data_IF_026907289573
#
_entry.id   IF_026907289573
#
_cell.length_a   1.000
_cell.length_b   1.000
_cell.length_c   1.000
_cell.angle_alpha   90.00
_cell.angle_beta   90.00
_cell.angle_gamma   90.00
#
_symmetry.space_group_name_H-M   'P 1'
#
loop_
_entity.id
_entity.type
_entity.pdbx_description
1 polymer ?
#
# COMPACT_ATOMS: atom_id res chain seq x y z
N UNK A 1 -19.18 9.10 12.91
CA UNK A 1 -18.61 10.08 11.46
C UNK A 1 -18.09 11.22 11.92
N UNK A 2 -16.67 11.54 12.32
CA UNK A 2 -16.50 12.61 13.15
C UNK A 2 -15.65 13.30 12.18
N UNK A 3 -16.42 14.59 11.58
CA UNK A 3 -16.18 15.53 10.37
C UNK A 3 -14.83 16.22 11.09
N UNK A 4 -13.53 16.10 9.94
CA UNK A 4 -12.40 17.10 10.20
C UNK A 4 -12.82 18.50 9.58
N UNK A 5 -12.43 19.31 11.03
CA UNK A 5 -12.88 21.09 10.88
C UNK A 5 -11.64 21.46 10.53
N UNK A 6 -10.60 21.61 9.16
CA UNK A 6 -9.98 22.16 9.16
C UNK A 6 -10.13 23.92 9.09
N UNK A 7 -9.46 24.56 9.93
CA UNK A 7 -9.70 26.02 10.02
C UNK A 7 -8.83 26.41 8.97
N UNK A 8 -9.36 27.14 8.31
CA UNK A 8 -8.41 28.24 7.37
C UNK A 8 -8.32 29.40 7.40
N UNK A 9 -7.08 30.03 8.08
CA UNK A 9 -6.87 31.05 7.87
C UNK A 9 -7.02 32.25 6.73
N UNK A 10 -7.80 32.91 6.75
CA UNK A 10 -8.24 34.08 5.83
C UNK A 10 -7.23 35.49 6.23
N UNK A 11 -6.19 35.19 5.38
CA UNK A 11 -4.94 36.59 5.75
C UNK A 11 -5.07 37.22 4.04
N UNK A 12 -5.47 37.98 3.98
CA UNK A 12 -5.35 39.08 2.56
C UNK A 12 -3.77 39.51 2.54
N UNK A 13 -3.91 40.09 1.41
CA UNK A 13 -2.85 40.75 0.56
C UNK A 13 -2.67 42.48 0.57
N UNK A 14 -1.55 42.91 1.10
CA UNK A 14 -1.09 44.28 0.57
C UNK A 14 0.09 44.53 0.46
N UNK A 15 0.99 45.16 -0.24
CA UNK A 15 2.65 44.50 -0.25
C UNK A 15 3.54 45.66 -0.33
N UNK A 16 4.60 45.77 -0.48
CA UNK A 16 5.59 46.49 -0.72
C UNK A 16 7.30 46.41 -0.11
N UNK A 17 7.77 45.80 -0.73
CA UNK A 17 9.53 46.09 -0.44
C UNK A 17 9.91 46.90 0.73
N UNK A 18 11.30 46.10 1.18
CA UNK A 18 12.52 47.05 1.74
C UNK A 18 13.47 45.68 2.50
N UNK A 19 14.71 45.33 1.82
CA UNK A 19 15.56 45.08 2.36
C UNK A 19 16.10 44.93 4.20
N UNK A 20 16.81 43.88 4.71
CA UNK A 20 17.34 43.92 5.86
C UNK A 20 17.34 42.39 6.94
N UNK A 21 18.05 41.77 7.22
CA UNK A 21 18.80 41.25 8.01
C UNK A 21 18.44 39.95 8.81
N UNK A 22 19.00 38.72 8.96
CA UNK A 22 18.58 37.72 10.07
C UNK A 22 18.02 36.67 10.28
N UNK A 23 18.19 35.86 9.92
CA UNK A 23 17.94 34.12 10.08
C UNK A 23 16.72 34.23 11.84
N UNK A 24 15.69 34.48 11.31
CA UNK A 24 14.40 33.93 12.66
C UNK A 24 14.32 32.10 12.33
N UNK A 25 14.93 31.73 12.96
CA UNK A 25 14.33 30.08 13.11
C UNK A 25 12.84 30.24 13.90
N UNK A 26 11.90 30.08 12.64
CA UNK A 26 10.85 29.73 12.14
C UNK A 26 10.59 28.89 13.22
N UNK A 27 10.21 28.60 14.44
CA UNK A 27 9.62 27.81 15.47
C UNK A 27 8.21 27.15 14.20
N UNK A 28 8.22 26.08 13.52
CA UNK A 28 7.23 25.35 12.82
C UNK A 28 5.85 25.13 14.79
N UNK A 29 4.51 25.17 13.72
CA UNK A 29 4.15 24.94 15.16
C UNK A 29 3.68 24.03 15.41
N UNK A 30 4.07 23.15 16.59
CA UNK A 30 3.46 21.88 16.96
C UNK A 30 1.91 21.38 16.64
N UNK A 31 2.16 21.26 15.23
CA UNK A 31 0.33 20.28 15.05
C UNK A 31 0.09 19.26 16.14
N UNK A 32 -0.93 19.48 17.02
CA UNK A 32 -0.86 18.54 18.27
C UNK A 32 -1.77 17.13 17.39
N UNK A 33 -1.33 16.26 16.77
CA UNK A 33 -1.53 15.51 16.42
C UNK A 33 -2.57 14.89 17.24
N UNK A 34 -3.90 15.08 17.32
CA UNK A 34 -5.30 14.04 17.32
C UNK A 34 -4.73 12.55 17.37
N UNK A 35 -4.37 12.23 16.59
CA UNK A 35 -4.41 10.75 16.21
C UNK A 35 -3.46 10.26 17.08
N UNK A 36 -2.45 10.52 18.03
CA UNK A 36 -1.73 10.41 18.58
C UNK A 36 -1.91 9.42 19.84
N UNK A 37 -2.88 9.75 20.28
CA UNK A 37 -3.44 9.42 21.93
C UNK A 37 -4.71 8.10 21.81
N UNK A 38 -4.97 7.59 20.35
CA UNK A 38 -5.93 6.73 20.67
C UNK A 38 -5.00 5.17 20.91
N UNK A 39 -5.61 4.75 22.58
CA UNK A 39 -4.84 3.51 22.66
C UNK A 39 -5.21 2.04 21.93
N UNK A 40 -4.18 1.50 21.82
CA UNK A 40 -4.62 0.63 20.85
C UNK A 40 -3.78 -1.04 21.94
N UNK A 41 -4.10 -0.51 23.48
CA UNK A 41 -3.82 -1.30 24.29
C UNK A 41 -4.88 -2.82 24.61
N UNK A 42 -6.49 -2.98 23.75
CA UNK A 42 -6.72 -3.69 23.78
C UNK A 42 -7.02 -4.74 22.54
N UNK A 43 -6.26 -4.28 21.95
CA UNK A 43 -5.70 -5.18 20.67
C UNK A 43 -4.39 -5.72 21.00
N UNK A 44 -3.59 -5.82 21.66
CA UNK A 44 -2.23 -6.26 21.99
C UNK A 44 -1.83 -7.27 21.50
N UNK A 45 -0.20 -7.59 21.65
CA UNK A 45 0.46 -8.47 20.48
C UNK A 45 0.17 -9.92 20.63
N UNK A 46 -0.77 -10.43 20.77
CA UNK A 46 -1.74 -11.35 20.62
C UNK A 46 -2.33 -11.67 18.87
N UNK A 47 -1.78 -12.53 18.18
CA UNK A 47 -2.10 -12.61 16.85
C UNK A 47 -3.74 -12.82 16.81
N UNK A 48 -4.55 -12.22 15.49
CA UNK A 48 -5.70 -12.59 15.41
C UNK A 48 -5.92 -13.81 13.62
N UNK A 49 -6.75 -14.76 14.03
CA UNK A 49 -7.20 -16.03 13.20
C UNK A 49 -8.06 -15.60 12.25
N UNK A 50 -7.83 -15.82 11.36
CA UNK A 50 -9.60 -15.66 10.40
C UNK A 50 -10.66 -16.57 10.57
N UNK A 51 -11.83 -15.97 10.45
CA UNK A 51 -12.85 -16.60 10.73
C UNK A 51 -12.89 -17.75 9.15
N UNK A 52 -13.31 -16.97 8.39
CA UNK A 52 -13.33 -17.14 6.65
C UNK A 52 -11.71 -17.37 6.20
N UNK A 53 -11.06 -18.67 6.19
CA UNK A 53 -10.06 -18.58 5.46
C UNK A 53 -9.99 -18.69 4.28
N UNK A 54 -11.22 -18.96 3.46
CA UNK A 54 -11.32 -18.30 2.05
C UNK A 54 -11.25 -17.06 1.55
N UNK A 55 -10.77 -16.09 2.23
CA UNK A 55 -10.38 -14.45 2.16
C UNK A 55 -8.86 -14.36 1.75
N UNK A 56 -8.02 -15.18 2.24
CA UNK A 56 -6.90 -15.32 1.97
C UNK A 56 -6.14 -16.46 1.28
N UNK A 57 -5.15 -16.32 0.77
CA UNK A 57 -4.20 -16.90 -0.79
C UNK A 57 -4.46 -18.74 -0.15
N UNK A 58 -4.36 -19.76 -1.19
CA UNK A 58 -4.26 -20.95 -0.48
C UNK A 58 -2.92 -21.62 -0.02
N UNK A 59 -1.98 -20.87 -0.49
CA UNK A 59 -0.77 -21.09 0.04
C UNK A 59 -0.61 -20.88 1.63
N UNK A 60 -1.31 -20.25 2.30
CA UNK A 60 -1.04 -19.77 3.73
C UNK A 60 -1.87 -20.72 4.28
N UNK A 61 -3.62 -20.85 3.60
CA UNK A 61 -4.65 -21.48 4.08
C UNK A 61 -5.09 -22.70 3.75
N UNK A 62 -4.38 -23.87 3.53
CA UNK A 62 -4.67 -25.18 2.67
C UNK A 62 -6.00 -25.14 2.12
N UNK A 63 -6.64 -25.92 1.68
CA UNK A 63 -7.82 -26.32 1.25
C UNK A 63 -9.09 -25.11 0.82
N UNK A 64 -8.51 -23.99 0.60
CA UNK A 64 -9.40 -22.87 0.13
C UNK A 64 -8.92 -23.21 -1.58
N UNK A 65 -10.35 -22.64 -2.25
CA UNK A 65 -10.13 -23.64 -3.62
C UNK A 65 -9.53 -22.23 -4.58
N UNK A 66 -8.58 -21.96 -5.64
CA UNK A 66 -8.00 -21.53 -6.47
C UNK A 66 -9.24 -20.53 -6.79
N UNK A 67 -8.42 -19.01 -6.99
CA UNK A 67 -9.56 -18.28 -7.22
C UNK A 67 -9.50 -18.05 -8.43
N UNK A 68 -9.99 -17.35 -9.18
CA UNK A 68 -9.81 -16.72 -11.11
C UNK A 68 -9.34 -15.04 -9.98
N UNK A 69 -8.97 -14.45 -10.88
CA UNK A 69 -8.77 -12.85 -11.50
C UNK A 69 -10.52 -12.50 -11.63
N UNK A 70 -10.73 -11.12 -11.54
CA UNK A 70 -12.04 -10.93 -11.80
C UNK A 70 -12.55 -11.25 -13.06
N UNK A 71 -13.78 -11.55 -13.42
CA UNK A 71 -14.71 -11.61 -14.89
C UNK A 71 -14.71 -10.59 -15.62
N UNK A 72 -14.63 -10.80 -17.51
CA UNK A 72 -14.89 -9.75 -17.70
C UNK A 72 -16.38 -8.94 -17.81
N UNK A 73 -15.43 -7.61 -16.95
CA UNK A 73 -16.35 -6.06 -16.47
C UNK A 73 -15.80 -5.37 -17.16
N UNK A 74 -16.34 -4.87 -18.55
CA UNK A 74 -15.58 -3.55 -18.68
C UNK A 74 -16.10 -2.57 -18.32
N UNK A 75 -15.85 -1.12 -18.00
CA UNK A 75 -16.35 -0.32 -17.54
C UNK A 75 -16.46 0.68 -18.36
N UNK A 76 -17.85 1.27 -19.06
CA UNK A 76 -17.38 2.30 -20.14
C UNK A 76 -17.27 3.63 -19.69
N UNK A 77 -16.54 5.10 -19.31
CA UNK A 77 -15.80 5.90 -19.34
C UNK A 77 -16.94 6.53 -18.29
N UNK A 78 -18.10 6.79 -18.71
CA UNK A 78 -18.79 7.64 -17.81
C UNK A 78 -19.14 7.10 -15.99
N UNK A 79 -19.16 5.42 -16.42
CA UNK A 79 -19.20 4.86 -15.19
C UNK A 79 -17.56 4.84 -14.39
N UNK A 80 -16.50 5.01 -14.94
CA UNK A 80 -15.11 5.12 -14.03
C UNK A 80 -15.57 6.62 -14.07
N UNK A 81 -15.77 7.53 -14.36
CA UNK A 81 -15.51 9.16 -13.73
C UNK A 81 -16.89 9.18 -12.97
N UNK A 82 -18.41 9.04 -13.08
CA UNK A 82 -19.40 8.89 -11.41
C UNK A 82 -18.72 7.66 -10.66
N UNK A 83 -17.78 6.98 -10.63
CA UNK A 83 -17.33 6.01 -9.49
C UNK A 83 -16.08 7.04 -8.90
N UNK A 84 -15.00 7.59 -9.78
CA UNK A 84 -14.10 8.14 -9.47
C UNK A 84 -14.92 9.74 -8.20
N UNK A 85 -15.89 10.04 -8.50
CA UNK A 85 -16.46 11.19 -8.13
C UNK A 85 -16.83 10.98 -7.00
N UNK A 86 -17.52 9.80 -6.96
CA UNK A 86 -17.86 9.28 -5.57
C UNK A 86 -16.88 9.14 -4.35
N UNK A 87 -15.79 8.46 -5.25
CA UNK A 87 -14.44 8.03 -4.26
C UNK A 87 -14.12 9.66 -3.54
N UNK A 88 -14.12 10.30 -4.85
CA UNK A 88 -13.49 11.14 -4.43
C UNK A 88 -14.23 12.38 -3.31
N UNK A 89 -15.68 12.27 -3.38
CA UNK A 89 -16.61 13.11 -2.45
C UNK A 89 -16.45 12.21 -1.46
N UNK A 90 -15.96 11.17 -0.74
CA UNK A 90 -15.62 10.88 0.62
C UNK A 90 -14.10 11.08 0.85
N UNK A 91 -13.53 11.79 0.21
CA UNK A 91 -12.05 12.11 0.55
C UNK A 91 -11.69 13.51 0.25
N UNK A 92 -12.44 14.13 -0.06
CA UNK A 92 -12.82 15.62 -0.72
C UNK A 92 -13.62 16.52 -0.12
N UNK A 93 -13.76 17.83 0.70
CA UNK A 93 -14.61 18.39 1.26
C UNK A 93 -15.65 19.10 0.15
N UNK A 94 -14.45 19.38 -0.71
CA UNK A 94 -15.11 20.95 -1.72
C UNK A 94 -15.14 19.42 -3.52
N UNK A 95 -16.49 20.10 -3.86
CA UNK A 95 -17.03 19.86 -5.52
C UNK A 95 -15.89 19.95 -5.88
N UNK A 96 -15.36 21.27 -5.98
CA UNK A 96 -14.34 21.89 -6.80
C UNK A 96 -13.38 20.93 -7.09
N UNK A 97 -12.65 20.28 -5.99
CA UNK A 97 -11.53 19.32 -5.74
C UNK A 97 -11.74 17.68 -6.29
N UNK A 98 -13.29 17.48 -6.22
CA UNK A 98 -13.77 16.34 -7.21
C UNK A 98 -13.90 16.67 -7.98
N UNK A 99 -14.07 17.34 -8.80
CA UNK A 99 -14.47 17.73 -10.09
C UNK A 99 -13.00 17.84 -11.47
N UNK A 100 -12.10 18.49 -9.96
CA UNK A 100 -10.45 18.27 -10.98
C UNK A 100 -9.89 16.97 -10.83
N UNK A 101 -10.06 16.42 -9.50
CA UNK A 101 -9.28 15.00 -9.51
C UNK A 101 -9.79 14.08 -10.40
N UNK A 102 -11.55 14.16 -10.77
CA UNK A 102 -12.05 13.40 -11.91
C UNK A 102 -11.39 13.56 -13.64
N UNK A 103 -10.85 15.31 -13.09
CA UNK A 103 -10.23 15.71 -14.66
C UNK A 103 -8.94 14.98 -14.62
N UNK A 104 -8.26 14.52 -13.86
CA UNK A 104 -6.92 13.87 -14.02
C UNK A 104 -6.95 12.27 -14.97
N UNK A 105 -8.15 12.24 -14.82
CA UNK A 105 -8.44 10.97 -15.74
C UNK A 105 -8.17 11.26 -17.21
N UNK A 106 -8.12 12.69 -17.45
CA UNK A 106 -8.21 13.14 -18.91
C UNK A 106 -6.96 13.82 -19.47
N UNK A 107 -5.89 14.17 -18.03
CA UNK A 107 -4.51 14.76 -18.36
C UNK A 107 -3.95 14.25 -19.70
N UNK A 108 -3.70 14.40 -20.67
CA UNK A 108 -2.73 14.54 -21.90
C UNK A 108 -1.32 13.61 -21.12
N UNK A 109 -0.79 14.12 -20.62
CA UNK A 109 0.41 13.15 -19.83
C UNK A 109 0.19 12.53 -19.46
N UNK A 110 -0.58 11.98 -18.85
CA UNK A 110 -1.50 10.37 -17.98
C UNK A 110 -1.96 9.87 -18.76
N UNK A 111 -2.36 10.04 -19.77
CA UNK A 111 -3.30 9.55 -21.37
C UNK A 111 -2.26 8.88 -22.13
N UNK A 112 -1.08 9.50 -22.58
CA UNK A 112 0.06 9.36 -23.06
C UNK A 112 1.12 7.81 -22.45
N UNK A 113 1.20 8.66 -20.81
CA UNK A 113 1.93 7.10 -19.80
C UNK A 113 1.11 5.98 -20.51
N UNK A 114 -0.35 6.33 -19.81
CA UNK A 114 -1.37 5.27 -19.63
C UNK A 114 -2.44 5.04 -20.73
N UNK A 115 -2.12 4.63 -21.45
CA UNK A 115 -3.54 4.46 -22.41
C UNK A 115 -4.71 4.04 -22.35
N UNK A 116 -5.18 2.96 -21.12
CA UNK A 116 -5.51 2.02 -20.71
C UNK A 116 -6.96 2.84 -19.68
N UNK A 117 -8.29 3.17 -19.84
CA UNK A 117 -8.64 3.69 -18.81
C UNK A 117 -9.08 3.28 -17.89
N UNK A 118 -8.67 1.79 -17.36
CA UNK A 118 -9.25 1.42 -16.25
C UNK A 118 -7.25 1.24 -15.59
N UNK A 119 -6.62 1.34 -16.07
CA UNK A 119 -4.89 1.47 -15.48
C UNK A 119 -4.90 3.06 -14.74
N UNK A 120 -5.57 3.66 -16.06
CA UNK A 120 -5.64 5.34 -15.62
C UNK A 120 -6.61 5.77 -14.00
N UNK A 121 -7.85 5.17 -14.41
CA UNK A 121 -8.82 5.22 -13.03
C UNK A 121 -8.32 4.86 -11.59
N UNK A 122 -7.42 3.82 -11.93
CA UNK A 122 -6.66 3.02 -10.34
C UNK A 122 -5.24 3.87 -9.73
N UNK A 123 -4.78 4.55 -11.47
CA UNK A 123 -3.49 5.89 -10.74
C UNK A 123 -4.31 6.88 -10.47
N UNK A 124 -5.73 7.45 -10.90
CA UNK A 124 -5.87 9.08 -9.98
C UNK A 124 -6.89 8.59 -9.12
N UNK A 125 -7.28 7.35 -8.97
CA UNK A 125 -7.60 6.74 -7.43
C UNK A 125 -6.93 6.35 -6.56
N UNK A 126 -5.56 7.44 -6.74
CA UNK A 126 -3.81 7.41 -5.60
C UNK A 126 -4.27 8.61 -4.91
N UNK A 127 -4.65 9.34 -5.48
CA UNK A 127 -5.32 10.66 -4.62
C UNK A 127 -5.75 10.78 -3.58
N UNK A 128 -5.28 11.72 -2.26
CA UNK A 128 -5.58 11.96 -1.42
C UNK A 128 -5.25 10.61 -0.21
N UNK A 129 -4.55 9.34 -0.43
CA UNK A 129 -4.20 8.26 -0.25
C UNK A 129 -2.59 8.33 0.24
N UNK A 130 -2.14 7.47 0.97
CA UNK A 130 -0.59 7.85 1.16
C UNK A 130 0.27 7.12 0.03
N UNK A 131 -0.37 7.16 -1.32
CA UNK A 131 -0.06 6.63 -2.29
C UNK A 131 0.21 7.99 -3.54
N UNK A 132 -0.18 8.86 -2.97
CA UNK A 132 -0.52 9.84 -3.83
C UNK A 132 0.86 10.53 -4.44
N UNK A 133 2.20 10.16 -4.37
CA UNK A 133 3.34 10.73 -4.61
C UNK A 133 3.81 9.55 -5.22
N UNK A 134 3.00 8.24 -5.86
CA UNK A 134 3.08 7.31 -7.06
C UNK A 134 2.20 7.72 -8.03
N UNK A 135 0.93 8.17 -8.32
CA UNK A 135 0.43 9.25 -8.85
C UNK A 135 1.39 10.11 -9.61
N UNK A 136 2.11 10.96 -8.84
CA UNK A 136 3.19 12.06 -9.75
C UNK A 136 3.73 11.51 -10.35
N UNK A 137 4.76 10.27 -10.26
CA UNK A 137 5.54 9.66 -11.11
C UNK A 137 5.11 9.19 -12.29
N UNK A 138 4.03 9.01 -12.58
CA UNK A 138 2.95 8.57 -13.34
C UNK A 138 2.78 10.19 -14.53
N UNK A 139 2.83 11.09 -13.87
CA UNK A 139 2.08 12.04 -14.56
C UNK A 139 3.67 12.61 -15.35
N UNK A 140 4.55 12.75 -14.40
CA UNK A 140 5.92 13.45 -14.42
C UNK A 140 6.85 12.86 -15.57
N UNK A 141 6.25 11.96 -15.96
CA UNK A 141 6.61 10.69 -16.87
C UNK A 141 8.39 9.80 -16.00
N UNK A 142 8.23 9.63 -14.95
CA UNK A 142 9.21 9.38 -14.50
C UNK A 142 9.01 7.89 -14.79
N UNK A 143 8.04 7.00 -14.29
CA UNK A 143 7.27 6.04 -15.34
C UNK A 143 6.91 6.16 -16.67
N UNK A 144 7.59 5.54 -18.09
CA UNK A 144 7.17 5.92 -19.13
C UNK A 144 6.24 5.47 -20.04
N UNK A 145 6.16 4.36 -19.13
CA UNK A 145 4.85 3.64 -19.75
C UNK A 145 3.87 2.18 -18.91
N UNK A 146 2.54 2.29 -18.86
CA UNK A 146 1.91 1.26 -18.64
C UNK A 146 1.19 0.58 -19.32
N UNK A 147 0.46 -0.47 -19.51
CA UNK A 147 -0.25 -0.91 -20.50
C UNK A 147 -0.09 -2.69 -19.38
N UNK A 148 -1.48 -3.31 -20.17
CA UNK A 148 -2.20 -4.65 -19.94
C UNK A 148 -0.85 -5.58 -21.25
N UNK A 149 -0.35 -6.42 -20.83
CA UNK A 149 0.45 -7.30 -21.47
C UNK A 149 0.27 -8.48 -21.24
N UNK A 150 0.58 -10.09 -22.20
CA UNK A 150 0.70 -11.21 -21.24
C UNK A 150 2.22 -11.18 -21.38
N UNK A 151 2.10 -11.78 -19.44
CA UNK A 151 3.64 -11.45 -18.87
C UNK A 151 3.81 -13.12 -18.88
N UNK A 152 5.15 -13.36 -19.18
CA UNK A 152 5.72 -14.73 -18.76
C UNK A 152 5.71 -15.53 -17.97
N UNK A 153 4.83 -16.84 -18.48
CA UNK A 153 4.35 -17.60 -17.21
C UNK A 153 5.26 -18.45 -16.29
N UNK A 154 7.24 -18.26 -16.76
CA UNK A 154 7.53 -19.23 -16.47
C UNK A 154 8.36 -19.40 -14.95
N UNK A 155 7.11 -18.03 -14.37
CA UNK A 155 7.30 -17.83 -12.78
C UNK A 155 6.09 -18.58 -11.97
N UNK A 156 6.30 -19.77 -10.83
CA UNK A 156 5.64 -20.37 -10.32
C UNK A 156 4.63 -19.33 -9.78
N UNK A 157 5.10 -18.69 -9.32
CA UNK A 157 4.08 -17.22 -9.37
C UNK A 157 3.26 -16.60 -10.04
N UNK A 158 2.08 -16.12 -10.63
CA UNK A 158 1.72 -15.73 -11.70
C UNK A 158 1.79 -14.26 -11.28
N UNK A 159 2.54 -13.60 -11.99
CA UNK A 159 3.11 -11.91 -11.50
C UNK A 159 1.53 -11.60 -12.09
N UNK A 160 0.98 -10.59 -11.09
CA UNK A 160 0.37 -9.76 -11.35
C UNK A 160 0.95 -8.44 -12.57
N UNK A 161 1.88 -7.88 -11.84
CA UNK A 161 2.50 -6.82 -12.67
C UNK A 161 4.07 -7.14 -13.29
N UNK A 162 4.84 -6.36 -13.82
CA UNK A 162 6.39 -6.59 -14.41
C UNK A 162 6.57 -5.34 -14.39
N UNK A 163 7.74 -4.66 -14.37
CA UNK A 163 8.57 -3.37 -14.27
C UNK A 163 9.93 -3.64 -15.08
N UNK A 164 9.55 -3.62 -16.51
CA UNK A 164 10.56 -3.65 -17.58
C UNK A 164 11.58 -1.78 -17.68
N UNK A 165 12.52 -2.13 -18.46
CA UNK A 165 13.23 -0.73 -18.55
C UNK A 165 14.02 -0.80 -19.98
N UNK A 166 12.59 -1.08 -20.92
CA UNK A 166 13.55 -1.48 -22.42
C UNK A 166 14.20 -0.19 -22.66
N UNK A 167 13.10 1.48 -22.66
CA UNK A 167 13.87 2.15 -22.74
C UNK A 167 14.84 3.26 -21.78
N UNK A 168 15.56 2.28 -20.97
CA UNK A 168 16.06 2.95 -19.74
C UNK A 168 15.14 3.82 -18.95
N UNK A 169 13.87 3.71 -19.00
CA UNK A 169 13.03 4.43 -17.94
C UNK A 169 11.65 3.00 -17.46
N UNK A 170 11.93 3.15 -16.12
CA UNK A 170 10.65 2.23 -16.06
C UNK A 170 9.40 2.12 -16.81
N UNK A 171 8.76 1.02 -17.24
CA UNK A 171 7.56 0.54 -18.08
C UNK A 171 6.97 -0.34 -16.99
N UNK A 172 5.57 -0.78 -16.78
CA UNK A 172 4.77 -1.27 -16.23
C UNK A 172 3.47 -2.06 -16.78
N UNK A 173 4.29 -3.20 -16.84
CA UNK A 173 3.01 -4.37 -17.67
C UNK A 173 2.20 -5.02 -16.72
N UNK A 174 0.87 -4.64 -16.74
CA UNK A 174 -0.09 -5.45 -16.15
C UNK A 174 -0.23 -7.00 -16.67
N UNK A 175 -0.23 -7.71 -15.75
CA UNK A 175 -0.75 -9.27 -16.65
C UNK A 175 -2.80 -8.99 -17.41
N UNK A 176 -2.63 -9.37 -18.49
CA UNK A 176 -3.89 -9.30 -18.96
C UNK A 176 -5.01 -10.45 -18.58
N UNK A 177 -4.45 -11.18 -17.04
CA UNK A 177 -5.13 -11.77 -16.61
C UNK A 177 -6.10 -10.68 -15.78
N UNK A 178 -5.30 -9.42 -15.21
CA UNK A 178 -6.16 -8.38 -14.15
C UNK A 178 -7.36 -7.18 -14.82
N UNK A 179 -6.77 -7.53 -16.04
CA UNK A 179 -7.50 -6.18 -17.23
C UNK A 179 -8.79 -5.63 -16.00
N UNK A 180 -9.84 -6.71 -15.63
CA UNK A 180 -11.17 -6.42 -15.40
C UNK A 180 -10.92 -6.63 -13.29
N UNK A 181 -10.23 -6.71 -13.09
CA UNK A 181 -9.91 -6.46 -11.59
C UNK A 181 -10.59 -5.08 -11.21
N UNK A 182 -11.14 -5.27 -9.81
CA UNK A 182 -11.19 -3.72 -9.57
C UNK A 182 -10.35 -2.75 -9.47
N UNK A 183 -10.45 -1.63 -9.86
CA UNK A 183 -9.47 -0.43 -10.10
C UNK A 183 -8.95 -0.49 -8.73
N UNK A 184 -9.50 -0.31 -7.80
CA UNK A 184 -9.13 0.07 -6.37
C UNK A 184 -8.06 -1.22 -6.14
N UNK A 185 -8.52 -2.54 -6.67
CA UNK A 185 -7.22 -3.42 -6.03
C UNK A 185 -5.93 -3.25 -7.27
N UNK A 186 -5.99 -2.87 -7.97
CA UNK A 186 -5.09 -2.54 -8.86
C UNK A 186 -4.05 -1.26 -8.73
N UNK A 187 -4.70 -0.55 -7.75
CA UNK A 187 -4.18 0.88 -7.20
C UNK A 187 -2.89 0.41 -6.25
N UNK A 188 -2.95 -0.36 -5.27
CA UNK A 188 -1.37 -0.90 -4.87
C UNK A 188 -0.68 -1.30 -5.41
N UNK A 189 -0.68 -2.04 -6.72
CA UNK A 189 -0.18 -2.95 -7.13
C UNK A 189 0.51 -1.73 -8.17
N UNK A 190 -0.40 -0.77 -8.69
CA UNK A 190 0.97 0.22 -9.63
C UNK A 190 1.68 1.14 -8.66
N UNK A 191 0.97 1.95 -7.33
CA UNK A 191 1.70 1.92 -6.42
C UNK A 191 3.12 1.43 -5.94
N UNK A 192 3.02 0.50 -5.76
CA UNK A 192 3.92 -1.00 -5.70
C UNK A 192 4.90 -0.85 -6.86
N UNK A 193 4.77 -0.58 -7.74
CA UNK A 193 5.37 -0.46 -9.34
C UNK A 193 6.16 0.51 -9.33
N UNK A 194 5.52 1.98 -8.98
CA UNK A 194 6.21 3.03 -8.97
C UNK A 194 7.39 3.31 -7.80
N UNK A 195 7.51 2.51 -7.27
CA UNK A 195 8.40 2.23 -6.08
C UNK A 195 9.43 1.39 -7.05
N UNK A 196 10.16 1.02 -8.01
CA UNK A 196 10.53 0.35 -8.43
C UNK A 196 11.19 1.05 -9.55
N UNK A 197 11.92 1.62 -9.38
CA UNK A 197 12.48 3.07 -10.82
C UNK A 197 14.03 2.67 -11.02
N UNK A 198 14.84 1.79 -10.19
CA UNK A 198 16.10 1.23 -10.64
C UNK A 198 16.10 -0.08 -10.83
N UNK A 199 17.77 -1.07 -10.97
CA UNK A 199 17.82 -1.88 -10.97
C UNK A 199 19.36 -2.32 -10.43
N UNK A 200 19.44 -3.63 -9.62
CA UNK A 200 18.59 -4.40 -9.19
C UNK A 200 17.08 -3.89 -7.89
N UNK A 201 16.55 -4.66 -8.13
CA UNK A 201 15.54 -4.34 -6.36
C UNK A 201 15.75 -5.37 -5.42
N UNK A 202 16.47 -4.68 -4.23
CA UNK A 202 17.01 -5.56 -3.00
C UNK A 202 16.02 -5.85 -2.39
N UNK A 203 15.87 -7.41 -1.41
CA UNK A 203 15.14 -7.62 -0.68
C UNK A 203 14.28 -6.52 0.62
N UNK A 204 15.38 -5.42 0.93
CA UNK A 204 15.31 -4.57 1.84
C UNK A 204 14.19 -3.22 0.94
N UNK A 205 14.11 -3.54 0.06
CA UNK A 205 13.77 -2.67 -0.69
C UNK A 205 11.99 -2.93 -1.61
N UNK A 206 11.98 -4.70 -1.07
CA UNK A 206 10.47 -5.46 -1.39
C UNK A 206 10.28 -4.99 0.22
N UNK A 207 10.68 -4.93 1.18
CA UNK A 207 10.05 -4.98 2.40
C UNK A 207 9.54 -3.79 2.26
N UNK A 208 10.34 -2.80 2.42
CA UNK A 208 9.79 -1.54 2.42
C UNK A 208 8.52 -1.15 1.62
N UNK A 209 8.34 -1.64 0.52
CA UNK A 209 7.59 -1.07 -0.22
C UNK A 209 6.25 -2.08 -0.11
N UNK A 210 6.48 -3.08 -0.20
CA UNK A 210 5.32 -4.51 0.61
C UNK A 210 4.74 -3.52 1.85
N UNK A 211 5.53 -2.96 2.87
CA UNK A 211 5.00 -2.15 4.44
C UNK A 211 4.59 -1.50 3.88
N UNK A 212 4.71 -0.63 2.60
CA UNK A 212 4.04 0.94 2.86
C UNK A 212 2.14 0.55 2.24
N UNK A 213 3.11 -0.13 0.90
CA UNK A 213 1.52 -0.78 -0.02
C UNK A 213 0.21 -1.80 0.65
N UNK A 214 0.76 -2.05 1.76
CA UNK A 214 -0.04 -3.18 2.35
C UNK A 214 -0.77 -2.02 3.28
N UNK A 215 -0.48 -1.15 3.80
CA UNK A 215 -0.84 -0.14 4.66
C UNK A 215 -2.30 0.70 3.99
N UNK A 216 -1.52 1.33 2.19
CA UNK A 216 -2.62 1.77 1.56
C UNK A 216 -3.91 0.84 1.10
N UNK A 217 -3.33 -0.39 0.67
CA UNK A 217 -4.12 -1.05 1.09
C UNK A 217 -5.12 -1.17 2.16
N UNK A 218 -5.37 -1.21 3.55
CA UNK A 218 -5.83 -1.09 4.86
C UNK A 218 -6.54 -0.05 4.64
N UNK A 219 -5.89 1.57 4.24
CA UNK A 219 -6.70 2.66 3.74
C UNK A 219 -8.09 2.55 2.73
N UNK A 220 -7.79 1.69 1.72
CA UNK A 220 -8.72 1.28 0.85
C UNK A 220 -10.11 0.22 1.45
N UNK A 221 -9.95 -0.69 2.47
CA UNK A 221 -10.72 -0.86 3.19
C UNK A 221 -11.46 -0.48 4.05
N UNK A 222 -10.82 0.48 4.81
CA UNK A 222 -11.43 1.52 5.17
C UNK A 222 -12.72 2.22 4.73
N UNK A 223 -12.47 2.91 3.69
CA UNK A 223 -13.19 3.53 2.72
C UNK A 223 -14.14 2.68 2.00
N UNK A 224 -13.70 1.21 1.65
CA UNK A 224 -14.23 -0.08 0.61
C UNK A 224 -14.22 -0.99 1.19
N UNK A 225 -14.67 -1.49 2.44
CA UNK A 225 -14.49 -2.79 2.76
C UNK A 225 -15.37 -3.88 2.25
N UNK A 226 -16.06 -3.64 1.42
CA UNK A 226 -16.23 -4.97 -0.14
C UNK A 226 -15.51 -5.28 -0.57
N UNK A 227 -14.48 -4.18 -0.60
CA UNK A 227 -12.92 -5.12 -1.88
C UNK A 227 -12.11 -6.23 -0.94
N UNK A 228 -12.32 -6.83 0.39
CA UNK A 228 -12.12 -7.93 0.92
C UNK A 228 -12.74 -8.84 0.59
N UNK A 229 -13.68 -8.60 0.49
CA UNK A 229 -15.02 -9.79 -0.01
C UNK A 229 -15.08 -10.01 -1.07
N UNK A 230 -14.62 -9.72 -2.19
CA UNK A 230 -14.60 -9.63 -3.91
C UNK A 230 -14.66 -11.38 -4.16
N UNK A 231 -13.80 -11.66 -3.55
CA UNK A 231 -13.14 -13.24 -4.06
C UNK A 231 -12.53 -13.62 -4.82
N UNK A 232 -12.06 -12.27 -5.70
CA UNK A 232 -11.14 -12.03 -6.50
C UNK A 232 -9.57 -13.27 -5.85
N UNK A 233 -9.03 -12.99 -6.79
CA UNK A 233 -7.43 -13.73 -6.86
C UNK A 233 -6.50 -12.88 -6.03
N UNK A 234 -6.68 -11.41 -6.29
CA UNK A 234 -6.17 -10.47 -6.02
C UNK A 234 -6.27 -9.82 -4.93
N UNK A 235 -7.58 -9.54 -4.85
CA UNK A 235 -8.21 -9.36 -2.67
C UNK A 235 -7.75 -10.45 -2.08
N UNK A 236 -7.44 -11.85 -2.22
CA UNK A 236 -7.33 -12.60 -1.37
C UNK A 236 -5.23 -12.89 -1.40
N UNK A 237 -4.85 -11.66 -2.13
CA UNK A 237 -3.78 -11.61 -2.10
C UNK A 237 -3.02 -10.59 -1.14
N UNK A 238 -4.32 -9.43 -1.37
CA UNK A 238 -4.21 -8.22 -0.60
C UNK A 238 -4.42 -8.28 0.97
N UNK A 239 -5.27 -9.34 0.90
CA UNK A 239 -5.46 -9.47 2.44
C UNK A 239 -4.97 -10.40 3.09
N UNK A 240 -4.09 -11.19 2.80
CA UNK A 240 -2.99 -11.88 3.30
C UNK A 240 -1.80 -11.65 3.27
N UNK A 241 -1.68 -10.05 2.65
CA UNK A 241 -0.69 -9.58 2.92
C UNK A 241 -0.90 -8.40 4.09
N UNK A 242 -1.88 -8.26 4.18
CA UNK A 242 -2.96 -6.70 4.75
C UNK A 242 -2.60 -7.82 6.63
N UNK A 243 -3.37 -9.47 6.52
CA UNK A 243 -3.14 -9.86 7.45
C UNK A 243 -2.18 -9.84 8.52
N UNK A 244 -0.44 -10.31 7.50
CA UNK A 244 0.46 -10.33 8.08
C UNK A 244 0.85 -9.29 8.96
N UNK A 245 0.60 -7.67 8.05
CA UNK A 245 1.16 -6.18 8.47
C UNK A 245 0.39 -6.25 9.75
N UNK A 246 -1.36 -6.69 10.05
CA UNK A 246 -2.25 -6.73 11.21
C UNK A 246 -1.60 -7.54 12.28
N UNK A 247 -1.04 -8.68 12.11
CA UNK A 247 -0.90 -9.59 13.10
C UNK A 247 0.63 -9.41 13.44
N UNK A 248 1.60 -8.70 12.90
CA UNK A 248 2.53 -7.97 13.39
C UNK A 248 3.01 -6.72 13.91
N UNK A 249 2.76 -6.78 15.87
CA UNK A 249 2.35 -5.76 16.23
C UNK A 249 3.29 -6.09 17.62
N UNK A 250 3.56 -5.16 18.15
CA UNK A 250 4.12 -4.83 19.89
C UNK A 250 2.95 -5.24 20.18
N UNK A 251 3.62 -5.73 21.84
CA UNK A 251 2.88 -5.33 23.42
C UNK A 251 1.41 -4.56 23.61
N UNK A 252 1.65 -3.38 22.83
CA UNK A 252 0.90 -2.41 22.68
C UNK A 252 0.07 -2.51 21.96
N UNK A 253 -0.33 -3.29 21.00
CA UNK A 253 -0.88 -3.16 19.84
C UNK A 253 -0.43 -2.39 18.65
N UNK A 254 0.65 -1.71 19.01
CA UNK A 254 1.15 -1.06 17.66
C UNK A 254 1.44 -1.61 16.34
N UNK A 255 1.25 -1.26 15.49
CA UNK A 255 1.98 -2.25 13.91
C UNK A 255 3.78 -1.85 13.99
N UNK A 256 3.92 -3.12 13.75
CA UNK A 256 5.17 -3.45 13.73
C UNK A 256 5.57 -4.36 12.17
N UNK A 257 7.12 -4.25 12.03
CA UNK A 257 7.61 -4.95 10.82
C UNK A 257 8.30 -6.03 11.64
N UNK A 258 8.79 -5.65 12.31
CA UNK A 258 10.32 -6.91 12.97
C UNK A 258 9.79 -8.28 13.22
N UNK A 259 8.32 -7.61 14.63
CA UNK A 259 8.09 -7.97 16.12
C UNK A 259 6.79 -8.93 16.13
N UNK A 260 6.61 -9.57 16.26
CA UNK A 260 5.09 -10.14 16.48
C UNK A 260 5.11 -11.04 18.14
N UNK A 261 4.05 -10.98 18.53
CA UNK A 261 4.22 -11.85 19.96
C UNK A 261 4.11 -13.44 19.37
N UNK A 262 3.33 -13.90 18.03
CA UNK A 262 3.60 -14.97 17.41
C UNK A 262 3.51 -15.30 16.18
N UNK A 263 3.23 -16.32 15.16
CA UNK A 263 3.00 -15.95 13.99
C UNK A 263 2.21 -15.05 13.38
N UNK A 264 2.10 -14.68 12.16
CA UNK A 264 1.28 -13.77 11.50
C UNK A 264 0.23 -14.79 11.13
N UNK A 265 0.47 -15.66 10.82
CA UNK A 265 -0.25 -16.45 9.81
C UNK A 265 -1.03 -17.93 10.50
N UNK A 266 -1.65 -17.04 12.25
CA UNK A 266 -2.64 -18.72 13.16
C UNK A 266 -3.12 -19.85 12.18
N UNK A 267 -2.40 -21.07 12.58
CA UNK A 267 -2.90 -21.80 12.06
C UNK A 267 -2.49 -22.23 10.33
N UNK A 268 -1.73 -21.74 9.93
CA UNK A 268 -1.21 -21.57 8.71
C UNK A 268 -0.12 -23.14 9.04
N UNK A 269 -0.18 -24.25 7.80
CA UNK A 269 1.00 -24.65 7.68
C UNK A 269 2.61 -24.11 7.54
N UNK A 270 2.50 -22.82 6.96
CA UNK A 270 3.74 -22.22 6.69
C UNK A 270 3.88 -21.37 7.90
N UNK A 271 4.74 -21.59 9.20
CA UNK A 271 4.55 -20.90 10.01
C UNK A 271 5.73 -19.69 9.57
N UNK A 272 5.58 -17.71 9.64
CA UNK A 272 6.17 -16.85 9.42
C UNK A 272 5.82 -16.12 10.71
N UNK A 273 7.04 -15.43 11.11
CA UNK A 273 7.17 -15.08 12.66
C UNK A 273 6.86 -13.44 12.60
N UNK A 274 7.20 -12.76 11.67
CA UNK A 274 6.61 -11.29 11.18
C UNK A 274 6.53 -10.72 9.75
N UNK A 275 5.89 -9.78 9.44
CA UNK A 275 5.72 -9.33 8.09
C UNK A 275 6.92 -9.20 7.77
N UNK A 276 7.95 -9.20 7.78
CA UNK A 276 9.85 -8.94 7.52
C UNK A 276 10.07 -10.01 7.34
N UNK A 277 9.82 -11.03 7.82
CA UNK A 277 10.16 -12.74 7.83
C UNK A 277 10.38 -13.08 6.44
N UNK A 278 9.62 -13.03 5.81
CA UNK A 278 10.01 -13.66 3.82
C UNK A 278 11.31 -13.11 3.45
N UNK A 279 11.48 -11.83 3.66
CA UNK A 279 12.44 -11.12 2.96
C UNK A 279 13.56 -11.06 3.55
N UNK A 280 14.65 -11.40 2.70
CA UNK A 280 16.31 -11.10 2.71
C UNK A 280 16.32 -9.83 3.86
N UNK A 281 16.16 -9.12 4.19
CA UNK A 281 16.53 -7.54 4.40
C UNK A 281 17.85 -7.03 4.82
N UNK A 282 18.31 -8.03 5.95
CA UNK A 282 19.38 -7.46 6.96
C UNK A 282 20.44 -7.80 5.89
N UNK A 283 20.73 -8.76 5.18
CA UNK A 283 21.89 -8.65 4.60
C UNK A 283 21.91 -8.33 3.15
N UNK A 284 20.78 -7.94 2.93
CA UNK A 284 19.94 -6.81 1.43
C UNK A 284 21.01 -5.70 1.36
N UNK A 285 21.59 -5.11 0.02
CA UNK A 285 22.46 -4.14 -0.33
C UNK A 285 21.16 -3.13 0.13
N UNK A 286 21.88 -1.59 0.25
CA UNK A 286 21.08 -0.52 0.22
C UNK A 286 21.33 0.17 -1.24
N UNK A 287 19.53 0.40 -1.17
CA UNK A 287 20.03 0.95 -2.51
C UNK A 287 18.98 2.86 -2.55
N UNK A 288 19.37 3.38 -3.93
CA UNK A 288 19.12 4.84 -3.09
C UNK A 288 17.79 5.16 -3.32
N UNK A 289 16.86 5.87 -2.61
CA UNK A 289 15.85 6.32 -2.74
C UNK A 289 15.04 6.54 -3.46
N UNK A 290 13.75 7.09 -4.33
CA UNK A 290 13.10 7.97 -5.07
C UNK A 290 11.95 8.74 -4.55
N UNK A 291 11.53 9.58 -4.95
CA UNK A 291 10.86 10.78 -4.29
C UNK A 291 9.56 9.79 -4.12
N UNK A 292 9.15 9.10 -4.59
CA UNK A 292 7.84 8.11 -4.40
C UNK A 292 8.21 7.63 -3.01
N UNK A 293 9.30 7.18 -2.78
CA UNK A 293 9.13 6.74 -1.54
C UNK A 293 9.30 7.81 -0.28
N UNK A 294 10.29 9.13 -0.38
CA UNK A 294 10.44 9.64 0.72
C UNK A 294 8.77 10.47 0.58
N UNK A 295 8.12 10.71 -0.76
CA UNK A 295 6.73 11.15 -0.19
C UNK A 295 5.65 9.95 0.56
N UNK A 296 5.52 8.39 -0.19
CA UNK A 296 4.61 7.76 0.88
C UNK A 296 5.30 7.63 2.44
N UNK A 297 6.71 7.02 2.64
CA UNK A 297 7.07 7.45 3.84
C UNK A 297 6.60 8.73 4.62
N UNK A 298 6.64 9.85 4.22
CA UNK A 298 6.15 10.66 4.68
C UNK A 298 4.67 11.11 4.93
N UNK A 299 4.21 9.98 4.09
CA UNK A 299 2.56 9.85 4.58
C UNK A 299 2.29 8.95 6.23
N UNK A 300 3.24 7.57 5.79
CA UNK A 300 2.56 6.81 6.86
C UNK A 300 3.56 7.14 7.91
N UNK A 301 4.59 8.09 8.25
CA UNK A 301 5.28 7.98 9.06
C UNK A 301 5.47 9.34 9.99
N UNK A 302 4.88 10.31 9.15
CA UNK A 302 4.31 11.52 9.59
C UNK A 302 5.78 12.97 9.45
N UNK A 303 6.76 12.45 8.99
CA UNK A 303 7.93 13.23 8.83
C UNK A 303 9.01 12.92 8.09
N UNK A 304 9.06 13.78 6.94
CA UNK A 304 10.04 14.18 6.35
C UNK A 304 11.39 14.29 6.28
N UNK A 305 12.00 13.39 6.13
CA UNK A 305 13.69 12.94 6.10
C UNK A 305 14.54 13.09 5.00
N UNK A 306 15.31 13.99 4.34
CA UNK A 306 16.22 14.42 3.66
C UNK A 306 16.95 13.07 3.36
N UNK A 307 17.19 12.68 2.33
CA UNK A 307 18.05 11.38 1.93
C UNK A 307 17.56 10.16 2.47
N UNK A 308 16.20 9.81 2.73
CA UNK A 308 15.78 8.37 2.63
C UNK A 308 16.23 7.70 1.88
N UNK A 309 16.72 6.42 2.08
CA UNK A 309 16.50 5.05 1.09
C UNK A 309 16.15 3.97 1.29
N UNK A 310 16.63 3.26 0.35
CA UNK A 310 15.97 1.48 1.06
C UNK A 310 17.19 0.70 1.60
N UNK A 311 17.22 1.78 2.80
CA UNK A 311 17.84 1.42 3.95
C UNK A 311 18.04 0.68 5.44
N UNK A 312 18.54 -0.29 6.27
CA UNK A 312 18.08 0.08 7.55
C UNK A 312 17.26 0.91 8.34
N UNK A 313 17.35 1.98 7.99
CA UNK A 313 16.98 3.35 8.67
C UNK A 313 15.52 3.39 8.39
N UNK A 314 15.47 3.26 7.08
CA UNK A 314 13.93 3.21 6.57
C UNK A 314 13.18 2.03 7.36
N UNK A 315 13.78 0.95 7.11
CA UNK A 315 12.74 -0.36 7.54
C UNK A 315 12.55 -0.13 9.41
N UNK A 316 13.62 0.63 10.26
CA UNK A 316 13.01 0.97 11.82
C UNK A 316 12.50 1.68 12.29
N UNK A 317 12.05 2.79 10.60
CA UNK A 317 11.61 4.11 10.94
C UNK A 317 10.08 3.67 10.61
N UNK A 318 9.88 2.49 9.81
CA UNK A 318 8.43 1.93 9.93
C UNK A 318 7.95 1.34 10.84
N UNK A 319 8.96 0.24 11.27
CA UNK A 319 8.95 -0.52 12.21
C UNK A 319 8.70 0.41 13.63
N UNK A 320 9.03 1.52 13.47
CA UNK A 320 9.29 2.00 15.29
C UNK A 320 7.59 3.01 14.97
N UNK A 321 7.60 3.86 14.00
CA UNK A 321 6.25 4.73 13.62
C UNK A 321 5.67 4.41 11.87
N UNK A 322 3.95 4.36 12.39
CA UNK A 322 3.39 4.08 11.24
C UNK A 322 1.82 5.29 12.36
N UNK A 323 1.54 6.08 11.48
CA UNK A 323 0.29 6.67 11.98
C UNK A 323 -0.80 6.96 10.98
N UNK A 324 -0.47 6.24 9.94
CA UNK A 324 -1.49 5.84 8.91
C UNK A 324 -3.00 5.80 9.35
N UNK A 325 -2.40 4.48 9.66
CA UNK A 325 -4.27 3.83 10.31
C UNK A 325 -3.93 4.47 12.25
N UNK A 326 -5.05 4.74 12.76
CA UNK A 326 -5.70 5.09 13.78
C UNK A 326 -6.17 3.75 14.69
N UNK A 327 -6.68 3.40 16.11
CA UNK A 327 -6.53 2.01 16.40
C UNK A 327 -7.80 1.50 15.94
N UNK A 328 -9.05 2.46 15.67
CA UNK A 328 -10.10 2.11 14.76
C UNK A 328 -10.10 1.61 14.02
N UNK A 329 -9.66 2.28 13.13
CA UNK A 329 -8.83 2.31 11.52
C UNK A 329 -8.41 0.56 11.85
N UNK A 330 -7.45 -0.14 12.63
CA UNK A 330 -6.96 -1.01 12.34
C UNK A 330 -7.85 -2.14 13.53
N UNK A 331 -8.91 -1.81 14.48
CA UNK A 331 -9.83 -2.63 14.65
C UNK A 331 -10.70 -2.80 13.30
N UNK A 332 -11.43 -1.90 12.88
CA UNK A 332 -11.89 -1.77 11.54
C UNK A 332 -11.70 -2.72 10.98
N UNK A 333 -10.18 -2.80 10.38
CA UNK A 333 -9.68 -3.73 9.34
C UNK A 333 -9.94 -5.45 9.64
N UNK A 334 -9.58 -5.52 10.86
CA UNK A 334 -9.61 -7.04 12.10
C UNK A 334 -11.05 -7.42 11.88
N UNK A 335 -12.42 -6.55 11.78
CA UNK A 335 -13.63 -6.64 11.59
C UNK A 335 -14.21 -7.10 9.86
N UNK A 336 -13.33 -6.19 9.65
CA UNK A 336 -13.58 -6.32 7.59
C UNK A 336 -13.06 -7.85 7.44
N UNK A 337 -11.56 -8.12 7.69
CA UNK A 337 -10.99 -9.39 7.68
C UNK A 337 -12.01 -10.60 8.21
N UNK A 338 -12.53 -10.16 8.87
CA UNK A 338 -13.27 -11.51 9.93
C UNK A 338 -12.29 -12.05 11.09
N UNK A 339 -11.55 -11.37 11.52
CA UNK A 339 -10.32 -11.47 12.26
C UNK A 339 -10.74 -11.87 13.68
N UNK A 340 -10.41 -12.60 14.82
CA UNK A 340 -10.47 -13.33 16.03
C UNK A 340 -9.61 -13.27 17.12
N UNK A 341 -9.47 -12.83 18.04
CA UNK A 341 -8.11 -12.53 19.15
C UNK A 341 -7.94 -14.53 18.79
N UNK A 342 -6.98 -15.38 18.83
CA UNK A 342 -6.33 -16.05 18.96
C UNK A 342 -6.83 -17.05 20.26
N UNK A 343 -7.76 -17.64 20.39
CA UNK A 343 -8.78 -17.96 22.00
C UNK A 343 -7.37 -19.09 22.81
N UNK A 344 -7.20 -19.72 22.14
CA UNK A 344 -5.58 -20.73 22.77
C UNK A 344 -4.09 -20.88 22.05
N UNK A 345 -3.15 -20.20 22.44
CA UNK A 345 -1.82 -20.42 21.47
C UNK A 345 -1.16 -21.48 21.62
N UNK A 346 -1.49 -22.14 19.87
CA UNK A 346 -0.70 -22.86 19.87
C UNK A 346 0.67 -23.43 19.68
N UNK A 347 0.99 -24.20 21.05
CA UNK A 347 2.68 -24.70 21.64
C UNK A 347 3.07 -24.76 20.25
N UNK A 348 3.50 -24.19 19.75
CA UNK A 348 4.46 -23.85 18.06
C UNK A 348 5.07 -25.20 18.29
N UNK A 349 5.52 -26.07 17.16
CA UNK A 349 5.97 -27.48 17.27
C UNK A 349 7.63 -27.53 17.23
N UNK A 350 7.96 -27.64 18.70
CA UNK A 350 9.67 -27.69 19.18
C UNK A 350 9.96 -27.94 17.88
N UNK A 351 10.74 -27.53 17.10
CA UNK A 351 11.50 -28.15 15.59
C UNK A 351 11.89 -26.74 15.04
N UNK A 352 13.03 -27.35 14.20
CA UNK A 352 14.10 -26.29 12.90
C UNK A 352 12.60 -25.77 11.82
N UNK A 353 12.43 -24.43 12.29
CA UNK A 353 10.92 -23.75 11.27
C UNK A 353 11.39 -24.14 9.90
N UNK A 354 10.69 -25.32 9.12
CA UNK A 354 11.20 -25.08 7.61
C UNK A 354 11.58 -24.23 6.98
N UNK A 355 12.27 -24.05 5.96
CA UNK A 355 12.10 -22.52 5.74
C UNK A 355 11.15 -22.76 4.44
N UNK A 356 10.96 -21.08 4.98
CA UNK A 356 9.56 -20.79 4.61
C UNK A 356 9.37 -20.89 2.80
N UNK A 357 8.64 -21.26 2.31
CA UNK A 357 8.44 -21.31 0.87
C UNK A 357 8.16 -19.80 0.11
N UNK A 358 8.95 -19.63 -0.38
CA UNK A 358 8.81 -18.04 -1.15
C UNK A 358 6.97 -17.58 -0.82
N UNK A 359 6.24 -16.76 -0.63
CA UNK A 359 4.73 -16.99 0.04
C UNK A 359 4.26 -16.13 -1.35
N UNK A 360 4.02 -16.56 -2.30
CA UNK A 360 4.35 -15.73 -3.34
C UNK A 360 4.65 -14.10 -3.63
N UNK A 361 5.11 -13.59 -2.54
CA UNK A 361 6.21 -12.69 -2.45
C UNK A 361 7.46 -12.83 -3.80
N UNK A 362 7.56 -11.47 -4.22
CA UNK A 362 6.55 -10.31 -5.00
C UNK A 362 5.61 -10.68 -5.92
N UNK A 363 4.50 -10.27 -5.76
CA UNK A 363 3.49 -10.33 -6.74
C UNK A 363 4.16 -9.27 -8.16
N UNK A 364 5.04 -8.50 -7.74
CA UNK A 364 5.39 -7.93 -9.30
C UNK A 364 6.94 -8.34 -9.49
N UNK A 365 7.23 -8.75 -10.57
CA UNK A 365 8.30 -8.60 -11.13
C UNK A 365 9.13 -7.75 -11.45
N UNK A 366 10.40 -8.09 -11.62
CA UNK A 366 11.55 -6.75 -12.36
C UNK A 366 12.21 -7.15 -12.68
N UNK A 367 12.93 -6.93 -14.52
CA UNK A 367 13.38 -7.72 -15.31
C UNK A 367 13.49 -7.37 -16.82
N UNK A 368 14.53 -7.84 -17.57
CA UNK A 368 14.02 -7.53 -18.82
C UNK A 368 13.04 -8.06 -19.49
N UNK A 369 12.13 -7.58 -20.39
CA UNK A 369 10.84 -8.20 -21.02
C UNK A 369 11.36 -9.15 -22.01
#
# INVERSE_FOLDING_TARGET
>A
MTRRTTLVGLGGLVGASALGTAGAQRSEPEATDSRSDSSFDDIGGQPFEPIDRDLFIEEIYSRTPEREPEGRRFWPEYRVETFLAALFADRFESRERVEEAVQQLHDPALVETVPGLHLRAAIVAMQGTAAEPALEAYRDGTISHVDVSLLPTSSPTKPVAHVGFPSGAPEVYVSDAYRFEDMRLLLPVLALAALYQDRPVSDRERLIAHALVSLVYGELLVESPQLAWSGTELARRWNTELLARLNTRDERGRLRLLEAGETVYPHSEVPVDNFAAPFDWRDARSTGGNDVLRGMLREVVGWSFPGLAFDTRAVRLLDYRQRLLDSWEVRFLMHVLGLTPLENPIDGPEGETPAVPALGWPWITVGTY
#
